data_IF_526781820863
#
_entry.id   IF_526781820863
#
_cell.length_a   1.000
_cell.length_b   1.000
_cell.length_c   1.000
_cell.angle_alpha   90.00
_cell.angle_beta   90.00
_cell.angle_gamma   90.00
#
_symmetry.space_group_name_H-M   'P 1'
#
loop_
_entity.id
_entity.type
_entity.pdbx_description
1 polymer ?
#
# COMPACT_ATOMS: atom_id res chain seq x y z
N UNK A 1 4.23 -8.40 -16.40
CA UNK A 1 5.47 -8.48 -16.16
C UNK A 1 6.13 -8.96 -14.87
N UNK A 2 6.95 -9.92 -15.20
CA UNK A 2 7.34 -11.08 -14.09
C UNK A 2 8.25 -9.89 -12.94
N UNK A 3 7.52 -9.85 -11.73
CA UNK A 3 8.81 -9.10 -10.89
C UNK A 3 10.24 -10.25 -10.63
N UNK A 4 10.98 -9.75 -10.52
CA UNK A 4 12.05 -10.52 -10.57
C UNK A 4 12.69 -10.91 -8.90
N UNK A 5 13.25 -12.13 -8.70
CA UNK A 5 13.41 -13.09 -7.81
C UNK A 5 14.46 -12.18 -6.89
N UNK A 6 15.17 -11.40 -7.47
CA UNK A 6 16.14 -10.76 -6.60
C UNK A 6 15.46 -9.78 -5.62
N UNK A 7 14.84 -8.77 -5.72
CA UNK A 7 13.54 -7.94 -5.06
C UNK A 7 13.31 -9.12 -3.79
N UNK A 8 13.11 -10.53 -3.81
CA UNK A 8 12.50 -11.34 -3.14
C UNK A 8 13.33 -11.25 -2.07
N UNK A 9 14.41 -11.58 -2.39
CA UNK A 9 15.64 -12.12 -1.35
C UNK A 9 16.16 -10.50 -0.62
N UNK A 10 15.82 -9.80 -1.04
CA UNK A 10 16.58 -8.75 0.19
C UNK A 10 15.72 -8.20 0.71
N UNK A 11 14.10 -9.04 0.93
CA UNK A 11 12.85 -8.57 1.49
C UNK A 11 13.60 -9.79 2.54
N UNK A 12 13.93 -10.87 2.43
CA UNK A 12 14.22 -11.79 3.86
C UNK A 12 15.35 -11.29 4.53
N UNK A 13 16.47 -10.44 3.93
CA UNK A 13 17.55 -10.46 4.36
C UNK A 13 17.24 -8.96 5.73
N UNK A 14 16.37 -8.43 5.63
CA UNK A 14 16.07 -6.75 5.94
C UNK A 14 15.06 -7.31 7.07
N UNK A 15 14.68 -8.56 7.96
CA UNK A 15 13.33 -9.38 8.50
C UNK A 15 14.32 -10.29 9.43
N UNK A 16 15.65 -10.63 9.02
CA UNK A 16 16.36 -11.51 9.77
C UNK A 16 17.29 -11.23 10.06
N UNK A 17 17.45 -9.90 10.75
CA UNK A 17 19.09 -9.71 11.67
C UNK A 17 18.89 -8.27 12.55
N UNK A 18 17.96 -8.02 12.40
CA UNK A 18 17.41 -6.38 13.12
C UNK A 18 17.28 -6.80 14.48
N UNK A 19 16.32 -8.26 15.07
CA UNK A 19 15.93 -8.19 16.05
C UNK A 19 16.09 -9.34 17.10
N UNK A 20 17.20 -9.69 17.40
CA UNK A 20 17.25 -11.02 18.05
C UNK A 20 18.31 -10.80 18.70
N UNK A 21 19.31 -9.74 18.93
CA UNK A 21 20.67 -9.84 19.68
C UNK A 21 20.89 -8.46 20.36
N UNK A 22 19.72 -8.35 21.32
CA UNK A 22 19.51 -7.30 21.97
C UNK A 22 18.55 -7.77 23.40
N UNK A 23 17.56 -8.62 23.08
CA UNK A 23 17.04 -8.62 24.04
C UNK A 23 17.83 -9.14 25.78
N UNK A 24 17.93 -8.33 26.20
CA UNK A 24 19.08 -8.60 28.11
C UNK A 24 18.13 -9.37 28.58
N UNK A 25 18.36 -10.58 29.17
CA UNK A 25 17.72 -11.82 29.41
C UNK A 25 16.85 -11.53 31.17
N UNK A 26 16.29 -10.25 30.76
CA UNK A 26 15.75 -8.90 31.87
C UNK A 26 14.25 -8.97 31.94
N UNK A 27 13.92 -9.30 30.01
CA UNK A 27 12.88 -8.76 29.59
C UNK A 27 11.90 -9.57 30.05
N UNK A 28 11.91 -10.65 30.36
CA UNK A 28 10.93 -11.36 30.87
C UNK A 28 9.92 -11.21 32.17
N UNK A 29 10.60 -10.49 32.77
CA UNK A 29 9.83 -9.89 34.16
C UNK A 29 9.06 -8.36 33.79
N UNK A 30 9.37 -8.01 33.26
CA UNK A 30 9.18 -6.22 32.76
C UNK A 30 7.81 -6.61 32.05
N UNK A 31 7.53 -7.98 31.36
CA UNK A 31 5.90 -7.98 31.03
C UNK A 31 4.97 -7.57 32.02
N UNK A 32 5.39 -7.49 33.40
CA UNK A 32 4.18 -7.45 34.46
C UNK A 32 4.20 -6.33 35.18
N UNK A 33 4.78 -5.21 35.05
CA UNK A 33 4.76 -3.98 35.14
C UNK A 33 4.18 -2.55 34.59
N UNK A 34 4.31 -3.06 32.87
CA UNK A 34 3.30 -1.76 32.46
C UNK A 34 1.94 -1.62 32.43
N UNK A 35 0.99 -0.63 33.10
CA UNK A 35 0.02 -0.53 33.25
C UNK A 35 -0.39 -0.61 31.25
N UNK A 36 -1.51 -1.20 31.03
CA UNK A 36 -1.81 -0.90 29.71
C UNK A 36 -2.29 0.07 29.23
N UNK A 37 -1.83 1.05 28.32
CA UNK A 37 -2.17 1.98 27.64
C UNK A 37 -3.70 1.87 27.86
N UNK A 38 -4.25 3.26 28.32
CA UNK A 38 -5.77 2.99 28.43
C UNK A 38 -6.34 2.75 26.91
N UNK A 39 -7.30 1.80 26.80
CA UNK A 39 -7.87 1.38 25.45
C UNK A 39 -6.92 0.48 24.57
N UNK A 40 -6.02 -0.29 25.44
CA UNK A 40 -5.13 -1.04 24.42
C UNK A 40 -5.36 -2.49 25.24
N UNK A 41 -6.29 -3.80 23.45
CA UNK A 41 -6.30 -4.85 23.90
C UNK A 41 -5.08 -5.39 24.32
N UNK A 42 -4.87 -6.91 25.50
CA UNK A 42 -3.94 -7.02 25.43
C UNK A 42 -3.58 -8.32 24.20
N UNK A 43 -2.28 -7.89 23.79
CA UNK A 43 -2.24 -8.49 22.22
C UNK A 43 -1.90 -9.88 23.09
N UNK A 44 -2.80 -11.15 22.27
CA UNK A 44 -2.46 -12.34 22.69
C UNK A 44 -2.06 -13.62 21.60
N UNK A 45 -1.23 -14.24 22.05
CA UNK A 45 -0.31 -15.02 21.44
C UNK A 45 -1.32 -15.30 19.92
N UNK A 46 -2.34 -15.94 20.08
CA UNK A 46 -2.89 -16.53 18.89
C UNK A 46 -3.49 -15.48 18.42
N UNK A 47 -4.03 -14.36 18.54
CA UNK A 47 -4.01 -12.67 17.60
C UNK A 47 -3.01 -12.60 16.83
N UNK A 48 -1.31 -12.70 17.64
CA UNK A 48 -0.16 -12.84 17.13
C UNK A 48 0.13 -13.17 15.92
N UNK A 49 0.16 -14.56 15.97
CA UNK A 49 0.06 -15.81 15.21
C UNK A 49 -0.92 -15.84 14.14
N UNK A 50 -2.66 -15.11 14.09
CA UNK A 50 -3.13 -15.09 13.21
C UNK A 50 -3.15 -14.28 12.09
N UNK A 51 -2.48 -12.93 13.02
CA UNK A 51 -2.10 -12.01 11.79
C UNK A 51 -1.07 -12.14 10.94
N UNK A 52 0.49 -12.50 11.63
CA UNK A 52 1.38 -13.37 10.68
C UNK A 52 1.00 -14.07 9.61
N UNK A 53 0.01 -15.01 10.15
CA UNK A 53 -0.62 -16.49 8.92
C UNK A 53 -1.20 -15.44 7.91
N UNK A 54 -2.19 -14.34 8.41
CA UNK A 54 -2.44 -13.06 6.88
C UNK A 54 -1.85 -12.67 6.21
N UNK A 55 -0.50 -11.92 7.18
CA UNK A 55 0.46 -11.45 6.10
C UNK A 55 1.20 -12.60 5.03
N UNK A 56 1.38 -13.91 5.71
CA UNK A 56 1.99 -14.72 4.65
C UNK A 56 0.91 -15.05 3.75
N UNK A 57 -0.60 -14.90 4.11
CA UNK A 57 -1.30 -15.57 2.58
C UNK A 57 -1.54 -14.55 1.78
N UNK A 58 -1.60 -12.78 2.52
CA UNK A 58 -1.04 -11.53 1.46
C UNK A 58 0.43 -11.88 0.48
N UNK A 59 1.48 -12.02 1.36
CA UNK A 59 2.67 -11.78 0.48
C UNK A 59 2.49 -13.05 -0.39
N UNK A 60 1.89 -14.27 -0.16
CA UNK A 60 1.60 -15.65 -1.02
C UNK A 60 0.68 -15.09 -2.16
N UNK A 61 -0.41 -14.18 -2.05
CA UNK A 61 -1.35 -13.74 -2.99
C UNK A 61 -0.76 -12.94 -4.24
N UNK A 62 0.01 -11.82 -3.21
CA UNK A 62 0.52 -10.91 -3.76
C UNK A 62 1.65 -11.26 -4.88
N UNK A 63 2.30 -12.09 -4.20
CA UNK A 63 3.43 -12.91 -5.26
C UNK A 63 3.11 -13.71 -6.62
N UNK A 64 2.02 -14.59 -6.39
CA UNK A 64 0.94 -15.04 -7.03
C UNK A 64 -0.08 -14.66 -8.08
N UNK A 65 0.10 -12.85 -7.75
CA UNK A 65 -1.27 -12.41 -8.53
C UNK A 65 -1.05 -12.13 -10.61
N UNK A 66 -1.81 -12.24 -10.53
CA UNK A 66 -2.66 -12.60 -12.29
C UNK A 66 -3.32 -11.45 -12.44
N UNK A 67 -3.00 -10.11 -13.19
CA UNK A 67 -3.80 -9.14 -13.02
C UNK A 67 -4.92 -9.13 -13.91
N UNK A 68 -4.77 -10.29 -15.14
CA UNK A 68 -5.22 -10.41 -15.99
C UNK A 68 -6.26 -11.66 -16.03
N UNK A 69 -6.60 -12.43 -14.67
CA UNK A 69 -7.35 -13.32 -14.06
C UNK A 69 -8.27 -12.28 -13.18
N UNK A 70 -9.41 -12.27 -13.29
CA UNK A 70 -10.50 -11.84 -12.07
C UNK A 70 -10.60 -12.01 -10.60
N UNK A 71 -10.39 -13.68 -10.49
CA UNK A 71 -10.43 -14.38 -9.48
C UNK A 71 -9.28 -14.00 -8.44
N UNK A 72 -8.08 -13.81 -9.46
CA UNK A 72 -6.77 -13.75 -8.74
C UNK A 72 -6.90 -12.25 -8.31
N UNK A 73 -7.27 -11.18 -8.69
CA UNK A 73 -7.56 -9.99 -8.08
C UNK A 73 -8.67 -9.95 -7.19
N UNK A 74 -9.60 -10.64 -6.67
CA UNK A 74 -10.10 -10.80 -5.99
C UNK A 74 -9.88 -11.21 -4.52
N UNK A 75 -9.36 -12.75 -5.13
CA UNK A 75 -8.19 -13.44 -3.98
C UNK A 75 -7.55 -12.89 -3.17
N UNK A 76 -6.67 -12.01 -3.72
CA UNK A 76 -5.24 -10.77 -3.49
C UNK A 76 -6.42 -9.20 -2.65
N UNK A 77 -7.15 -8.74 -2.91
CA UNK A 77 -8.19 -7.96 -2.37
C UNK A 77 -8.60 -8.61 -0.95
N UNK A 78 -9.11 -9.49 -0.93
CA UNK A 78 -9.75 -10.57 0.23
C UNK A 78 -8.45 -10.83 1.14
N UNK A 79 -7.28 -11.25 0.79
CA UNK A 79 -6.69 -11.19 1.59
C UNK A 79 -5.64 -9.77 2.86
N UNK A 80 -5.63 -9.07 1.75
CA UNK A 80 -5.14 -7.55 1.53
C UNK A 80 -5.95 -7.23 2.59
N UNK A 81 -7.67 -6.86 2.85
CA UNK A 81 -8.17 -6.65 3.55
C UNK A 81 -8.22 -7.21 5.11
N UNK A 82 -8.04 -8.71 4.64
CA UNK A 82 -7.93 -9.51 6.39
C UNK A 82 -6.71 -9.18 7.01
N UNK A 83 -5.60 -8.90 6.49
CA UNK A 83 -4.05 -8.28 7.01
C UNK A 83 -4.54 -6.95 7.62
N UNK A 84 -5.06 -6.28 6.81
CA UNK A 84 -5.66 -5.00 7.55
C UNK A 84 -6.69 -4.97 9.06
N UNK A 85 -7.60 -5.53 8.76
CA UNK A 85 -8.27 -6.00 9.89
C UNK A 85 -7.85 -6.77 10.93
N UNK A 86 -6.49 -7.62 10.54
CA UNK A 86 -6.09 -8.06 11.40
C UNK A 86 -5.38 -7.41 12.31
N UNK A 87 -4.33 -6.08 11.92
CA UNK A 87 -3.47 -5.23 12.54
C UNK A 87 -4.08 -4.21 13.07
N UNK A 88 -5.00 -3.85 12.63
CA UNK A 88 -6.21 -2.81 13.46
C UNK A 88 -6.58 -3.62 14.67
N UNK A 89 -6.98 -5.05 14.59
CA UNK A 89 -7.41 -5.25 16.06
C UNK A 89 -6.02 -5.59 17.27
N UNK A 90 -5.11 -5.85 16.76
CA UNK A 90 -3.90 -6.20 17.58
C UNK A 90 -3.26 -4.72 17.89
N UNK A 91 -3.55 -3.18 17.37
CA UNK A 91 -3.47 -1.77 17.28
C UNK A 91 -4.29 -1.12 18.30
N UNK A 92 -3.34 -0.55 19.14
CA UNK A 92 -3.87 0.45 20.18
C UNK A 92 -5.06 1.34 19.68
N UNK A 93 -6.40 1.80 20.16
CA UNK A 93 -6.94 2.60 19.06
C UNK A 93 -6.26 3.98 18.88
N UNK A 94 -5.11 4.51 19.45
CA UNK A 94 -4.38 5.66 18.81
C UNK A 94 -4.01 5.94 17.29
N UNK A 95 -5.17 6.43 16.68
CA UNK A 95 -4.45 6.46 15.16
C UNK A 95 -3.39 6.99 14.94
N UNK A 96 -2.19 7.78 15.91
CA UNK A 96 -1.02 8.07 15.86
C UNK A 96 -0.14 6.63 16.20
N UNK A 97 -0.84 5.75 16.63
CA UNK A 97 0.22 4.14 16.56
C UNK A 97 0.87 3.42 15.21
N UNK A 98 2.08 2.79 15.46
CA UNK A 98 2.64 2.32 14.35
C UNK A 98 1.68 1.50 13.38
N UNK A 99 0.87 0.64 14.35
CA UNK A 99 0.16 -0.32 14.20
C UNK A 99 -1.08 0.36 13.23
N UNK A 100 -1.79 1.55 14.04
CA UNK A 100 -2.98 1.98 12.96
C UNK A 100 -2.12 2.71 11.75
N UNK A 101 -0.79 3.37 11.54
CA UNK A 101 -0.39 3.69 10.75
C UNK A 101 -0.17 2.25 9.47
N UNK A 102 0.38 1.46 9.95
CA UNK A 102 0.38 0.40 8.95
C UNK A 102 -1.03 -0.35 8.48
N UNK A 103 -1.94 -0.44 9.51
CA UNK A 103 -2.93 -0.66 8.68
C UNK A 103 -3.72 0.40 7.96
N UNK A 104 -3.19 1.63 7.83
CA UNK A 104 -4.33 2.82 7.12
C UNK A 104 -3.34 2.30 5.47
N UNK A 105 -1.91 2.21 6.12
CA UNK A 105 -1.06 2.05 4.64
C UNK A 105 -1.36 0.82 3.41
N UNK A 106 -1.50 -0.11 4.43
CA UNK A 106 -2.26 -1.26 4.08
C UNK A 106 -3.65 -0.95 3.04
N UNK A 107 -4.80 -0.28 3.94
CA UNK A 107 -5.91 -0.13 3.34
C UNK A 107 -5.92 0.77 2.02
N UNK A 108 -4.55 1.65 1.98
CA UNK A 108 -4.47 2.47 0.89
C UNK A 108 -4.01 1.35 -0.46
N UNK A 109 -2.77 1.12 -0.27
CA UNK A 109 -2.61 0.26 -1.00
C UNK A 109 -3.45 -1.03 -1.81
N UNK A 110 -4.16 -1.73 -1.26
CA UNK A 110 -5.33 -2.38 -1.21
C UNK A 110 -6.20 -1.55 -1.91
N UNK A 111 -6.73 -0.45 -1.55
CA UNK A 111 -7.77 -0.01 -2.16
C UNK A 111 -7.39 0.44 -3.71
N UNK A 112 -5.84 0.95 -3.61
CA UNK A 112 -5.20 1.52 -5.06
C UNK A 112 -5.09 0.82 -6.41
N UNK A 113 -4.97 -0.97 -5.59
CA UNK A 113 -4.56 -2.03 -6.69
C UNK A 113 -5.60 -2.38 -7.22
N UNK A 114 -7.18 -2.52 -6.39
CA UNK A 114 -8.43 -2.74 -6.25
C UNK A 114 -8.62 -2.09 -7.05
N UNK A 115 -8.77 -0.54 -7.78
CA UNK A 115 -8.85 0.36 -8.34
C UNK A 115 -8.01 0.21 -9.43
N UNK A 116 -7.11 0.21 -9.69
CA UNK A 116 -6.35 0.31 -10.98
C UNK A 116 -6.70 -1.40 -11.37
N UNK A 117 -6.77 -2.10 -11.08
CA UNK A 117 -7.29 -3.78 -11.62
C UNK A 117 -8.52 -3.86 -12.09
N UNK A 118 -9.46 -3.33 -11.28
CA UNK A 118 -11.20 -3.41 -11.54
C UNK A 118 -11.56 -1.93 -11.97
N UNK A 119 -11.73 -0.89 -11.28
CA UNK A 119 -12.05 0.35 -11.22
C UNK A 119 -11.95 0.74 -13.13
N UNK A 120 -10.04 0.75 -12.92
CA UNK A 120 -9.70 1.29 -13.97
C UNK A 120 -9.09 0.19 -15.30
N UNK A 121 -9.26 -0.71 -15.33
CA UNK A 121 -8.90 -1.67 -16.34
C UNK A 121 -8.84 -2.07 -17.14
N UNK A 122 -10.21 -1.34 -18.17
CA UNK A 122 -10.17 -1.20 -18.90
C UNK A 122 -9.22 -0.14 -19.40
N UNK A 123 -8.71 1.44 -19.10
CA UNK A 123 -8.06 1.93 -19.57
C UNK A 123 -6.89 1.22 -19.52
N UNK A 124 -6.12 0.72 -18.77
CA UNK A 124 -5.00 0.49 -18.25
C UNK A 124 -4.83 -0.76 -19.53
N UNK A 125 -5.59 -1.53 -20.10
CA UNK A 125 -5.49 -2.16 -21.27
C UNK A 125 -5.65 -1.40 -22.41
N UNK A 126 -5.91 -0.62 -22.51
CA UNK A 126 -5.61 0.64 -23.79
C UNK A 126 -4.32 1.19 -23.57
N UNK A 127 -3.86 1.44 -22.69
CA UNK A 127 -1.97 1.86 -22.18
C UNK A 127 -1.44 0.81 -22.84
N UNK A 128 -1.87 -0.29 -22.13
CA UNK A 128 -0.75 -1.46 -22.80
C UNK A 128 -1.18 -1.96 -24.75
N UNK A 129 -1.94 -1.49 -25.03
CA UNK A 129 -2.43 -1.45 -26.48
C UNK A 129 -1.48 -0.24 -26.98
N UNK A 130 -1.52 0.80 -26.55
CA UNK A 130 -1.82 2.20 -27.65
C UNK A 130 -0.61 2.78 -27.22
N UNK A 131 -0.18 2.40 -25.57
CA UNK A 131 1.09 3.24 -24.81
C UNK A 131 2.07 2.74 -24.28
N UNK A 132 2.85 1.60 -24.86
CA UNK A 132 3.66 0.52 -24.35
C UNK A 132 4.82 1.58 -23.98
N UNK A 133 5.11 2.26 -24.72
CA UNK A 133 6.09 3.12 -24.58
C UNK A 133 6.21 4.35 -23.49
N UNK A 134 5.11 4.76 -23.27
CA UNK A 134 4.73 5.82 -22.18
C UNK A 134 5.91 5.97 -21.40
N UNK A 135 6.92 7.17 -21.07
CA UNK A 135 7.84 7.45 -20.29
C UNK A 135 6.87 8.24 -18.83
N UNK A 136 5.87 8.50 -19.15
CA UNK A 136 5.07 8.88 -18.29
C UNK A 136 3.89 7.77 -17.15
N UNK A 137 3.93 6.86 -17.74
CA UNK A 137 3.04 5.44 -17.56
C UNK A 137 4.42 4.58 -16.80
N UNK A 138 6.07 4.56 -17.27
CA UNK A 138 6.72 3.23 -16.85
C UNK A 138 7.60 4.31 -15.66
N UNK A 139 7.54 5.52 -15.63
CA UNK A 139 8.33 6.37 -13.84
C UNK A 139 7.21 6.70 -13.09
N UNK A 140 5.87 6.53 -13.30
CA UNK A 140 4.74 6.69 -12.64
C UNK A 140 4.39 5.61 -11.69
N UNK A 141 4.85 5.90 -10.94
CA UNK A 141 4.81 5.43 -9.11
C UNK A 141 3.57 6.39 -8.20
N UNK A 142 2.56 5.45 -7.80
CA UNK A 142 1.23 5.82 -7.11
C UNK A 142 1.18 5.47 -6.00
N UNK A 143 2.27 5.45 -5.33
CA UNK A 143 2.48 4.80 -3.90
C UNK A 143 4.14 5.68 -3.43
N UNK A 144 4.32 6.77 -4.04
CA UNK A 144 4.92 7.82 -4.03
C UNK A 144 4.85 7.95 -2.13
N UNK A 145 5.91 7.54 -1.74
CA UNK A 145 6.47 7.54 -0.40
C UNK A 145 6.52 9.37 0.27
N UNK A 146 6.28 9.63 1.33
CA UNK A 146 5.58 10.92 1.37
C UNK A 146 7.15 11.76 2.10
N UNK A 147 7.78 10.49 3.00
CA UNK A 147 8.84 10.74 3.60
C UNK A 147 9.83 10.88 3.06
N UNK A 148 10.20 10.18 2.04
CA UNK A 148 10.98 9.93 0.78
C UNK A 148 11.68 10.84 -0.28
N UNK A 149 10.28 11.83 -0.47
CA UNK A 149 10.34 12.39 -1.96
C UNK A 149 10.52 14.30 -2.29
N UNK A 150 11.27 14.21 -1.02
CA UNK A 150 11.78 15.92 -0.69
C UNK A 150 10.77 16.80 -0.18
N UNK A 151 10.67 17.66 -0.96
CA UNK A 151 9.96 19.09 -0.45
C UNK A 151 8.46 18.24 -0.64
N UNK A 152 7.61 19.17 0.36
CA UNK A 152 5.96 18.90 -0.54
C UNK A 152 5.84 19.48 -1.52
N UNK A 153 6.58 20.36 -2.18
CA UNK A 153 6.73 20.83 -3.62
C UNK A 153 6.69 20.11 -4.74
N UNK A 154 7.66 18.73 -3.89
CA UNK A 154 8.09 17.97 -5.10
C UNK A 154 7.19 16.65 -5.30
N UNK A 155 6.95 16.08 -4.15
CA UNK A 155 5.77 15.02 -4.23
C UNK A 155 5.01 15.92 -4.41
N UNK A 156 3.89 17.02 -4.79
CA UNK A 156 3.09 17.27 -4.97
C UNK A 156 3.32 17.52 -6.65
N UNK A 157 4.01 17.77 -7.26
CA UNK A 157 4.59 17.91 -8.36
C UNK A 157 4.98 16.60 -9.20
N UNK A 158 4.72 15.39 -8.54
CA UNK A 158 5.42 14.43 -8.83
C UNK A 158 4.23 12.94 -8.51
N UNK A 159 3.38 13.49 -7.81
CA UNK A 159 2.15 12.28 -7.40
C UNK A 159 1.82 12.16 -8.72
N UNK A 160 1.21 12.20 -9.76
CA UNK A 160 0.64 12.09 -11.25
C UNK A 160 1.60 12.11 -12.11
N UNK A 161 2.97 11.55 -12.20
CA UNK A 161 3.93 12.00 -13.26
C UNK A 161 4.80 12.95 -12.87
N UNK A 162 5.97 12.93 -13.65
CA UNK A 162 6.31 13.92 -13.78
C UNK A 162 5.64 15.44 -14.45
N UNK A 163 5.79 16.26 -13.90
CA UNK A 163 4.95 17.58 -14.27
C UNK A 163 3.78 16.93 -14.38
N UNK A 164 2.69 16.17 -14.01
CA UNK A 164 1.33 15.69 -14.14
C UNK A 164 1.30 15.10 -15.05
N UNK A 165 2.36 14.47 -15.90
CA UNK A 165 1.77 13.87 -17.43
C UNK A 165 0.54 13.09 -17.12
N UNK A 166 0.20 12.34 -16.25
CA UNK A 166 -0.98 10.85 -16.14
C UNK A 166 -1.94 11.81 -16.82
N UNK A 167 -2.35 12.73 -16.39
CA UNK A 167 -3.45 14.05 -16.52
C UNK A 167 -3.80 13.74 -17.86
N UNK A 168 -2.82 14.25 -18.99
CA UNK A 168 -2.69 14.19 -20.24
C UNK A 168 -3.03 12.80 -21.02
N UNK A 169 -1.87 11.83 -20.63
CA UNK A 169 -2.51 10.00 -21.39
C UNK A 169 -3.30 9.60 -20.74
N UNK A 170 -3.74 9.63 -19.55
CA UNK A 170 -4.92 9.45 -19.05
C UNK A 170 -6.53 9.41 -20.15
N UNK A 171 -6.17 11.07 -20.50
CA UNK A 171 -7.14 11.51 -21.50
C UNK A 171 -7.06 11.31 -22.15
N UNK A 172 -5.68 11.23 -23.21
CA UNK A 172 -5.75 11.20 -24.69
C UNK A 172 -5.86 9.51 -25.11
N UNK A 173 -5.86 8.62 -24.11
CA UNK A 173 -5.62 7.09 -24.06
C UNK A 173 -7.12 6.81 -24.14
N UNK A 174 -7.92 7.27 -23.21
CA UNK A 174 -9.03 6.50 -22.29
C UNK A 174 -9.97 7.98 -22.06
N UNK A 175 -10.02 8.31 -21.26
CA UNK A 175 -10.96 9.46 -21.46
C UNK A 175 -10.73 10.87 -20.63
N UNK A 176 -11.15 12.16 -20.25
CA UNK A 176 -11.44 12.44 -19.40
C UNK A 176 -12.16 12.43 -17.89
N UNK A 177 -13.03 11.12 -18.26
CA UNK A 177 -13.91 10.91 -17.21
C UNK A 177 -12.98 9.59 -16.76
N UNK A 178 -12.45 8.78 -17.09
CA UNK A 178 -11.28 8.06 -16.75
C UNK A 178 -10.35 8.50 -15.96
N UNK A 179 -9.89 10.21 -16.14
CA UNK A 179 -8.80 10.98 -15.69
C UNK A 179 -9.50 11.45 -14.33
N UNK A 180 -10.39 11.89 -14.05
CA UNK A 180 -11.52 12.31 -12.93
C UNK A 180 -11.69 11.31 -12.14
N UNK A 181 -12.03 10.09 -12.55
CA UNK A 181 -12.01 9.07 -11.58
C UNK A 181 -10.82 8.46 -10.93
N UNK A 182 -9.60 8.36 -11.83
CA UNK A 182 -8.42 8.05 -11.16
C UNK A 182 -7.87 8.96 -10.30
N UNK A 183 -7.88 10.36 -10.44
CA UNK A 183 -7.74 11.41 -9.69
C UNK A 183 -8.03 11.50 -8.52
N UNK A 184 -9.85 11.47 -8.35
CA UNK A 184 -10.34 11.48 -7.48
C UNK A 184 -10.18 10.40 -6.38
N UNK A 185 -10.08 9.02 -6.89
CA UNK A 185 -9.42 7.79 -6.02
C UNK A 185 -8.16 8.04 -5.13
N UNK A 186 -7.06 8.47 -5.78
CA UNK A 186 -6.03 8.57 -5.18
C UNK A 186 -5.69 9.83 -4.33
N UNK A 187 -6.82 10.67 -4.57
CA UNK A 187 -7.09 11.98 -3.42
C UNK A 187 -7.53 11.09 -2.55
N UNK A 188 -8.67 10.15 -2.37
CA UNK A 188 -9.05 9.58 -1.39
C UNK A 188 -8.52 8.80 -0.70
N UNK A 189 -7.80 7.85 -1.15
CA UNK A 189 -6.55 6.83 -0.34
C UNK A 189 -5.67 7.44 -0.14
N UNK A 190 -5.29 8.69 -0.49
CA UNK A 190 -3.97 9.88 -0.13
C UNK A 190 -4.15 10.48 0.87
N UNK A 191 -4.57 10.33 1.93
CA UNK A 191 -4.72 11.80 2.72
C UNK A 191 -3.74 12.95 2.73
N UNK A 192 -2.50 12.77 2.80
CA UNK A 192 -1.50 13.28 2.55
C UNK A 192 -1.72 14.18 1.26
N UNK A 193 -1.70 13.74 0.26
CA UNK A 193 -2.39 15.00 -0.91
C UNK A 193 -3.26 15.57 -1.09
N UNK A 194 -3.93 15.95 -0.06
CA UNK A 194 -4.88 16.96 0.27
C UNK A 194 -4.21 18.59 0.07
N UNK A 195 -3.20 18.22 0.46
CA UNK A 195 -2.02 19.53 0.40
C UNK A 195 -1.76 20.68 -0.89
N UNK A 196 -1.79 19.45 -1.61
CA UNK A 196 -1.43 19.21 -2.86
C UNK A 196 -2.60 20.05 -4.09
N UNK A 197 -3.60 19.98 -3.74
CA UNK A 197 -4.98 20.94 -4.26
C UNK A 197 -5.03 20.24 -5.83
N UNK A 198 -5.14 19.26 -5.53
CA UNK A 198 -5.06 18.12 -6.95
C UNK A 198 -6.73 18.46 -7.30
N UNK A 199 -7.89 18.59 -6.49
CA UNK A 199 -9.69 18.44 -7.23
C UNK A 199 -9.64 18.95 -8.26
N UNK A 200 -9.02 20.25 -8.85
CA UNK A 200 -9.37 20.99 -9.90
C UNK A 200 -8.16 20.29 -11.05
N UNK A 201 -7.43 19.57 -10.78
CA UNK A 201 -6.39 19.01 -11.59
C UNK A 201 -6.62 18.36 -13.06
#
# INVERSE_FOLDING_TARGET
MKVPLEFVLLGVAILGIGYVASLPTTAATALATTEPAKNCTAMTFFKAVGCLYRLGEYMGKMYFLNINKPSSLESFHKSCMSLQECIRSISCEDAQSEGAKLANQIESHCGTLQYLFKGFSSCMEKFDKNNKNSKCLESWDPFVDSEKNGTQTEFCGKFFGENKCMKKEVTDTCSEAEWKGLRDHFIKVTPEVKVCGFENL
#
